data_IF_288288305758
#
_entry.id   IF_288288305758
#
_cell.length_a   1.000
_cell.length_b   1.000
_cell.length_c   1.000
_cell.angle_alpha   90.00
_cell.angle_beta   90.00
_cell.angle_gamma   90.00
#
_symmetry.space_group_name_H-M   'P 1'
#
loop_
_entity.id
_entity.type
_entity.pdbx_description
1 polymer ?
#
# COMPACT_ATOMS: atom_id res chain seq x y z
N UNK A 1 36.68 15.44 -57.38
CA UNK A 1 35.11 15.72 -57.77
C UNK A 1 34.46 16.42 -56.80
N UNK A 2 33.58 17.64 -56.89
CA UNK A 2 33.18 18.71 -56.24
C UNK A 2 31.48 18.29 -55.43
N UNK A 3 32.33 17.55 -54.47
CA UNK A 3 31.07 16.49 -53.37
C UNK A 3 30.03 18.05 -52.92
N UNK A 4 31.29 19.19 -52.35
CA UNK A 4 30.52 20.23 -51.82
C UNK A 4 29.34 20.99 -52.52
N UNK A 5 30.08 20.79 -53.74
CA UNK A 5 29.13 21.60 -55.05
C UNK A 5 27.80 21.12 -55.37
N UNK A 6 27.84 19.76 -55.63
CA UNK A 6 26.54 18.77 -55.67
C UNK A 6 25.71 19.24 -54.16
N UNK A 7 26.22 18.77 -52.94
CA UNK A 7 25.72 19.24 -51.94
C UNK A 7 24.56 20.56 -52.12
N UNK A 8 25.54 21.90 -52.07
CA UNK A 8 24.91 22.87 -52.47
C UNK A 8 23.86 22.68 -53.40
N UNK A 9 23.91 22.60 -54.58
CA UNK A 9 23.02 22.16 -55.82
C UNK A 9 21.59 21.71 -55.03
N UNK A 10 21.83 20.75 -54.29
CA UNK A 10 20.44 19.77 -53.48
C UNK A 10 19.92 20.81 -52.80
N UNK A 11 20.27 21.54 -51.61
CA UNK A 11 20.07 21.89 -50.77
C UNK A 11 19.38 23.13 -51.74
N UNK A 12 20.39 24.06 -52.73
CA UNK A 12 19.22 25.20 -53.20
C UNK A 12 18.02 24.55 -54.11
N UNK A 13 18.03 23.51 -54.38
CA UNK A 13 16.51 22.54 -55.13
C UNK A 13 15.63 22.91 -54.28
N UNK A 14 16.12 22.46 -53.16
CA UNK A 14 15.39 21.96 -52.18
C UNK A 14 14.68 23.10 -51.44
N UNK A 15 15.32 24.31 -51.01
CA UNK A 15 15.09 25.40 -50.44
C UNK A 15 14.14 26.16 -51.37
N UNK A 16 14.42 26.11 -52.88
CA UNK A 16 13.69 26.70 -53.99
C UNK A 16 12.09 25.99 -54.41
N UNK A 17 12.21 24.90 -53.83
CA UNK A 17 11.12 24.36 -53.92
C UNK A 17 10.09 24.62 -52.86
N UNK A 18 10.92 24.56 -51.20
CA UNK A 18 9.84 25.06 -50.19
C UNK A 18 9.68 26.52 -50.33
N UNK A 19 10.43 27.13 -51.42
CA UNK A 19 9.93 28.76 -51.28
C UNK A 19 8.42 28.67 -52.39
N UNK A 20 8.37 27.85 -53.47
CA UNK A 20 7.45 27.93 -54.33
C UNK A 20 6.03 27.71 -53.70
N UNK A 21 5.59 27.25 -52.19
CA UNK A 21 4.87 26.97 -51.72
C UNK A 21 5.00 27.42 -50.14
N UNK A 22 4.73 29.26 -50.45
CA UNK A 22 5.33 29.56 -48.77
C UNK A 22 3.74 29.10 -47.96
N UNK A 23 2.57 28.83 -48.86
CA UNK A 23 1.32 28.63 -47.97
C UNK A 23 1.66 27.01 -47.14
N UNK A 24 1.80 26.37 -47.49
CA UNK A 24 2.20 24.78 -47.12
C UNK A 24 3.02 24.70 -45.81
N UNK A 25 4.52 25.71 -46.16
CA UNK A 25 5.40 25.96 -45.56
C UNK A 25 4.99 26.65 -44.00
N UNK A 26 4.32 27.81 -44.31
CA UNK A 26 3.40 28.37 -42.70
C UNK A 26 2.86 27.17 -41.86
N UNK A 27 1.99 26.72 -43.12
CA UNK A 27 1.02 25.31 -42.23
C UNK A 27 2.36 24.52 -41.30
N UNK A 28 2.81 24.10 -41.92
CA UNK A 28 3.88 23.07 -41.79
C UNK A 28 4.84 23.44 -40.17
N UNK A 29 5.07 24.77 -40.21
CA UNK A 29 5.80 25.93 -39.19
C UNK A 29 4.80 26.13 -38.04
N UNK A 30 3.24 26.60 -38.50
CA UNK A 30 1.92 27.41 -37.57
C UNK A 30 1.94 25.74 -36.91
N UNK A 31 1.75 24.23 -37.32
CA UNK A 31 0.61 23.68 -36.74
C UNK A 31 1.61 23.19 -35.40
N UNK A 32 3.25 22.73 -35.00
CA UNK A 32 3.69 22.71 -34.00
C UNK A 32 3.75 23.72 -33.19
N UNK A 33 3.78 25.35 -33.57
CA UNK A 33 3.98 26.20 -32.59
C UNK A 33 2.22 26.43 -31.85
N UNK A 34 1.34 25.88 -32.53
CA UNK A 34 -0.22 25.84 -31.83
C UNK A 34 0.06 24.91 -31.04
N UNK A 35 0.16 23.68 -31.21
CA UNK A 35 0.33 22.62 -30.59
C UNK A 35 0.96 22.86 -29.34
N UNK A 36 2.34 23.49 -29.02
CA UNK A 36 2.99 23.83 -28.19
C UNK A 36 2.33 25.28 -27.20
N UNK A 37 1.51 26.07 -27.80
CA UNK A 37 0.43 26.96 -27.08
C UNK A 37 -0.48 26.16 -26.43
N UNK A 38 -1.29 25.03 -26.96
CA UNK A 38 -2.23 24.42 -26.69
C UNK A 38 -1.81 23.76 -25.25
N UNK A 39 -0.49 23.11 -25.10
CA UNK A 39 0.02 22.40 -24.55
C UNK A 39 0.71 23.08 -22.70
N UNK A 40 1.13 24.83 -23.31
CA UNK A 40 1.35 25.41 -22.40
C UNK A 40 0.27 25.77 -21.73
N UNK A 41 -1.08 25.65 -21.97
CA UNK A 41 -2.31 26.33 -21.89
C UNK A 41 -3.28 25.40 -21.26
N UNK A 42 -2.54 23.85 -21.33
CA UNK A 42 -3.33 22.85 -20.79
C UNK A 42 -2.77 22.75 -19.29
N UNK A 43 -1.11 22.96 -19.31
CA UNK A 43 0.13 22.95 -18.20
C UNK A 43 -0.88 24.22 -16.94
N UNK A 44 -0.86 25.37 -17.57
CA UNK A 44 -2.02 26.84 -17.16
C UNK A 44 -2.62 26.06 -15.91
N UNK A 45 -3.46 25.78 -16.69
CA UNK A 45 -4.90 25.32 -16.37
C UNK A 45 -4.77 24.00 -15.12
N UNK A 46 -4.01 23.17 -15.25
CA UNK A 46 -3.81 21.88 -14.24
C UNK A 46 -2.47 22.05 -13.80
N UNK A 47 -2.11 23.32 -12.71
CA UNK A 47 -0.79 23.33 -12.02
C UNK A 47 -0.79 21.48 -11.10
N UNK A 48 0.59 21.17 -10.65
CA UNK A 48 0.67 20.17 -10.64
C UNK A 48 0.25 20.50 -8.81
N UNK A 49 -0.51 19.79 -8.51
CA UNK A 49 -1.02 19.71 -6.83
C UNK A 49 0.10 18.91 -6.31
N UNK A 50 1.25 19.14 -5.20
CA UNK A 50 2.06 18.93 -4.53
C UNK A 50 1.13 18.02 -3.56
N UNK A 51 1.06 16.86 -3.23
CA UNK A 51 0.53 16.02 -2.62
C UNK A 51 1.61 16.14 -1.32
N UNK A 52 1.24 16.35 -0.14
CA UNK A 52 1.75 16.54 1.03
C UNK A 52 2.39 14.64 1.24
N UNK A 53 3.27 13.84 1.95
CA UNK A 53 3.09 12.51 1.61
C UNK A 53 2.70 12.32 3.09
N UNK A 54 1.41 12.00 2.20
CA UNK A 54 0.49 10.40 3.42
C UNK A 54 1.28 9.70 4.00
N UNK A 55 1.04 9.34 5.12
CA UNK A 55 1.56 8.31 5.76
C UNK A 55 0.32 7.53 5.96
N UNK A 56 0.40 6.10 4.57
CA UNK A 56 -0.55 5.23 4.85
C UNK A 56 -0.48 3.88 5.83
N UNK A 57 -1.39 4.09 6.88
CA UNK A 57 -1.26 3.51 8.32
C UNK A 57 -1.49 1.57 7.54
N UNK A 58 -0.86 0.98 8.74
CA UNK A 58 -0.46 -0.25 8.02
C UNK A 58 -2.41 -0.93 8.86
N UNK A 59 -2.93 -2.31 8.31
CA UNK A 59 -4.03 -2.45 8.23
C UNK A 59 -3.73 -3.95 8.47
N UNK A 60 -3.90 -4.83 9.70
CA UNK A 60 -3.58 -6.39 10.04
C UNK A 60 -4.48 -6.86 9.26
N UNK A 61 -4.00 -7.63 8.81
CA UNK A 61 -4.38 -9.21 7.34
C UNK A 61 -5.48 -9.99 8.86
N UNK A 62 -6.42 -10.30 8.46
CA UNK A 62 -7.02 -11.81 9.02
C UNK A 62 -6.19 -12.37 9.96
N UNK A 63 -4.77 -12.94 9.40
CA UNK A 63 -3.73 -13.78 9.84
C UNK A 63 -3.32 -13.33 11.27
N UNK A 64 -3.37 -12.29 11.70
CA UNK A 64 -2.83 -11.75 12.91
C UNK A 64 -4.28 -11.61 13.95
N UNK A 65 -5.06 -12.40 13.55
CA UNK A 65 -5.89 -12.77 14.67
C UNK A 65 -7.24 -12.02 14.22
N UNK A 66 -8.56 -12.19 14.83
CA UNK A 66 -9.66 -11.76 14.90
C UNK A 66 -9.98 -10.62 15.68
N UNK A 67 -8.74 -10.38 16.57
CA UNK A 67 -8.97 -9.18 18.10
C UNK A 67 -8.05 -7.94 17.12
N UNK A 68 -6.93 -8.12 16.55
CA UNK A 68 -6.31 -7.27 15.45
C UNK A 68 -7.21 -6.91 14.64
N UNK A 69 -7.65 -7.71 13.93
CA UNK A 69 -8.86 -7.07 12.50
C UNK A 69 -10.34 -6.06 13.51
N UNK A 70 -10.82 -6.55 14.03
CA UNK A 70 -11.43 -6.23 14.47
C UNK A 70 -11.62 -4.48 15.61
N UNK A 71 -10.11 -4.68 16.22
CA UNK A 71 -9.15 -2.99 16.89
C UNK A 71 -8.91 -1.80 15.75
N UNK A 72 -8.72 -3.10 14.51
CA UNK A 72 -8.95 -1.95 13.14
C UNK A 72 -9.86 -0.73 12.58
N UNK A 73 -11.15 -1.83 13.12
CA UNK A 73 -12.38 -0.64 12.68
C UNK A 73 -12.71 0.17 13.81
N UNK A 74 -12.10 0.27 15.12
CA UNK A 74 -12.20 1.38 16.19
C UNK A 74 -12.06 2.63 16.20
N UNK A 75 -13.33 3.40 16.24
CA UNK A 75 -12.82 4.91 16.01
C UNK A 75 -11.42 5.78 17.02
N UNK A 76 -11.16 5.01 18.09
CA UNK A 76 -10.48 5.40 18.95
C UNK A 76 -8.86 5.20 19.39
N UNK A 77 -8.84 4.69 18.63
CA UNK A 77 -7.41 4.00 18.25
C UNK A 77 -5.84 4.98 18.37
N UNK A 78 -4.82 4.85 19.26
CA UNK A 78 -3.78 5.50 18.84
C UNK A 78 -2.76 4.47 17.83
N UNK A 79 -2.02 4.89 16.80
CA UNK A 79 -1.62 4.46 15.83
C UNK A 79 0.23 5.01 16.42
N UNK A 80 0.60 3.15 16.37
CA UNK A 80 2.24 3.04 16.78
C UNK A 80 2.88 3.57 15.56
N UNK A 81 4.19 3.09 15.84
CA UNK A 81 5.17 3.36 14.86
C UNK A 81 4.99 3.12 13.69
N UNK A 82 4.58 1.67 13.63
CA UNK A 82 3.82 0.90 12.33
C UNK A 82 2.64 1.00 11.52
N UNK A 83 1.82 2.03 12.48
CA UNK A 83 0.98 2.44 11.39
C UNK A 83 -0.64 1.66 12.03
N UNK A 84 -0.28 0.78 12.73
CA UNK A 84 -1.76 0.24 13.56
C UNK A 84 -1.63 0.15 14.58
N UNK A 85 -3.69 -0.15 14.85
CA UNK A 85 -4.18 0.91 16.11
C UNK A 85 -4.27 0.09 17.05
N UNK A 86 -3.52 0.46 18.17
CA UNK A 86 -3.53 0.66 19.25
C UNK A 86 -4.15 0.86 20.62
N UNK A 87 -4.73 0.65 21.46
CA UNK A 87 -5.77 1.23 22.94
C UNK A 87 -5.50 0.40 24.31
N UNK A 88 -4.02 1.50 24.59
CA UNK A 88 -3.24 0.97 25.57
C UNK A 88 -4.38 1.45 27.18
N UNK A 89 -5.74 1.93 27.30
CA UNK A 89 -6.57 1.71 28.21
C UNK A 89 -7.56 1.11 27.89
N UNK A 90 -7.92 0.06 26.83
CA UNK A 90 -8.71 -1.07 26.66
C UNK A 90 -8.59 -2.43 27.99
N UNK A 91 -9.40 -2.61 28.35
CA UNK A 91 -9.33 -4.44 28.90
C UNK A 91 -8.90 -4.86 28.04
N UNK A 92 -8.86 -5.00 26.79
CA UNK A 92 -8.14 -6.05 25.90
C UNK A 92 -7.14 -6.23 25.52
N UNK A 93 -6.27 -4.90 25.68
CA UNK A 93 -4.73 -4.58 25.91
C UNK A 93 -4.09 -5.20 27.18
N UNK A 94 -5.10 -4.87 28.38
CA UNK A 94 -4.27 -6.12 29.34
C UNK A 94 -4.47 -7.37 29.54
N UNK A 95 -6.24 -7.67 28.89
CA UNK A 95 -5.94 -9.03 28.35
C UNK A 95 -4.76 -9.86 27.91
N UNK A 96 -4.30 -9.18 26.98
CA UNK A 96 -3.36 -9.80 25.16
C UNK A 96 -1.76 -9.35 26.37
N UNK A 97 -1.95 -8.33 26.91
CA UNK A 97 -0.58 -8.44 27.86
C UNK A 97 -0.39 -9.63 28.80
N UNK A 98 -1.30 -10.48 29.50
CA UNK A 98 -1.57 -11.08 30.35
C UNK A 98 -1.62 -12.47 29.63
N UNK A 99 -2.22 -12.32 28.56
CA UNK A 99 -1.84 -13.52 27.79
C UNK A 99 -0.34 -13.63 26.96
N UNK A 100 0.34 -12.86 26.74
CA UNK A 100 1.51 -12.63 26.46
C UNK A 100 2.61 -13.22 27.36
N UNK A 101 2.08 -12.90 28.53
CA UNK A 101 3.27 -12.96 29.90
C UNK A 101 2.91 -14.66 29.98
N UNK A 102 1.86 -15.27 30.22
CA UNK A 102 1.57 -16.37 30.41
C UNK A 102 2.15 -17.38 29.28
N UNK A 103 1.57 -16.80 28.16
CA UNK A 103 2.39 -17.60 26.95
C UNK A 103 4.15 -17.72 27.06
N UNK A 104 4.64 -16.51 27.41
CA UNK A 104 5.99 -16.66 27.68
C UNK A 104 6.84 -17.74 28.47
N UNK A 105 6.05 -18.08 29.32
CA UNK A 105 6.05 -18.68 30.82
C UNK A 105 6.40 -20.18 31.05
N UNK A 106 4.72 -20.10 29.74
CA UNK A 106 4.35 -21.54 29.89
C UNK A 106 4.44 -22.35 28.49
N UNK A 107 5.27 -23.39 27.98
CA UNK A 107 5.80 -23.93 26.77
C UNK A 107 3.96 -24.77 26.47
N UNK A 108 2.91 -23.87 25.70
CA UNK A 108 1.80 -24.56 25.54
C UNK A 108 1.40 -25.59 23.94
N UNK A 109 2.92 -25.49 23.54
CA UNK A 109 3.44 -26.55 22.39
C UNK A 109 4.40 -27.46 22.58
N UNK A 110 4.01 -28.41 24.06
CA UNK A 110 4.71 -29.53 23.99
C UNK A 110 6.13 -30.05 22.56
N UNK A 111 6.92 -30.80 22.40
CA UNK A 111 7.25 -31.21 21.13
C UNK A 111 7.35 -32.78 21.94
N UNK A 112 6.06 -33.16 21.26
CA UNK A 112 5.27 -34.69 21.33
C UNK A 112 4.53 -34.56 20.64
N UNK A 113 3.40 -34.42 20.29
CA UNK A 113 1.99 -33.97 19.62
C UNK A 113 1.97 -35.37 18.73
N UNK A 114 1.83 -36.21 19.25
CA UNK A 114 1.46 -37.33 18.25
C UNK A 114 0.51 -37.54 17.55
N UNK A 115 0.57 -38.47 16.25
CA UNK A 115 -0.61 -37.92 15.04
C UNK A 115 -1.80 -38.05 15.77
N UNK A 116 -2.22 -39.03 16.59
CA UNK A 116 -3.48 -39.19 17.00
C UNK A 116 -3.99 -37.94 17.74
N UNK A 117 -3.35 -36.97 18.61
CA UNK A 117 -3.91 -36.33 18.99
C UNK A 117 -4.03 -35.07 18.17
N UNK A 118 -3.39 -34.72 16.78
CA UNK A 118 -3.86 -34.15 16.00
C UNK A 118 -5.35 -34.26 15.35
N UNK A 119 -6.20 -35.21 15.41
CA UNK A 119 -7.07 -34.99 15.32
C UNK A 119 -8.09 -34.71 16.03
N UNK A 120 -7.84 -34.23 17.60
CA UNK A 120 -8.28 -33.12 18.23
C UNK A 120 -8.45 -31.77 17.97
N UNK A 121 -7.15 -31.31 17.27
CA UNK A 121 -7.12 -29.98 17.14
C UNK A 121 -8.48 -29.43 16.60
N UNK A 122 -9.75 -30.07 15.41
CA UNK A 122 -10.17 -29.34 14.87
C UNK A 122 -11.35 -29.28 16.24
N UNK A 123 -11.74 -30.25 16.92
CA UNK A 123 -12.49 -30.07 18.25
C UNK A 123 -12.14 -28.99 19.15
N UNK A 124 -11.03 -28.45 19.72
CA UNK A 124 -10.54 -28.08 20.42
C UNK A 124 -10.74 -26.44 19.85
N UNK A 125 -10.33 -26.07 18.76
CA UNK A 125 -10.13 -24.71 18.17
C UNK A 125 -12.09 -24.65 17.92
N UNK A 126 -12.35 -25.54 17.82
CA UNK A 126 -14.15 -25.30 17.87
C UNK A 126 -14.75 -24.88 19.03
N UNK A 127 -14.24 -25.72 20.06
CA UNK A 127 -14.53 -25.10 21.70
C UNK A 127 -14.27 -24.12 22.14
N UNK A 128 -12.88 -23.43 21.65
CA UNK A 128 -12.31 -22.28 21.82
C UNK A 128 -13.35 -20.97 20.90
N UNK A 129 -13.76 -21.41 19.92
CA UNK A 129 -14.77 -20.22 18.90
C UNK A 129 -16.33 -20.41 19.30
N UNK A 130 -16.48 -21.05 20.03
CA UNK A 130 -18.57 -21.74 20.37
C UNK A 130 -18.29 -20.87 21.65
N UNK A 131 -17.35 -20.82 22.29
CA UNK A 131 -17.60 -20.36 24.07
C UNK A 131 -16.05 -19.47 24.54
N UNK A 132 -16.35 -18.27 24.27
CA UNK A 132 -15.22 -17.34 24.12
C UNK A 132 -15.05 -16.71 26.49
N UNK A 133 -16.56 -16.85 26.95
CA UNK A 133 -16.66 -16.63 27.74
C UNK A 133 -16.13 -17.79 29.02
N UNK A 134 -16.34 -19.16 28.79
CA UNK A 134 -15.28 -20.05 29.24
C UNK A 134 -14.10 -20.23 29.22
N UNK A 135 -13.19 -19.72 28.34
CA UNK A 135 -12.00 -19.60 28.23
C UNK A 135 -11.57 -18.72 28.99
N UNK A 136 -11.94 -17.53 28.90
CA UNK A 136 -12.13 -16.10 29.98
C UNK A 136 -12.09 -16.84 31.47
N UNK A 137 -13.14 -17.37 31.93
CA UNK A 137 -13.21 -18.04 32.89
C UNK A 137 -11.87 -18.84 33.49
N UNK A 138 -11.97 -19.63 32.72
CA UNK A 138 -10.23 -20.54 32.67
C UNK A 138 -9.11 -19.81 32.91
N UNK A 139 -9.53 -18.52 32.48
CA UNK A 139 -8.11 -17.90 32.39
C UNK A 139 -7.73 -16.67 33.65
N UNK A 140 -9.38 -16.93 34.32
CA UNK A 140 -8.96 -16.13 36.17
C UNK A 140 -8.89 -16.65 36.92
N UNK A 141 -9.57 -18.22 36.81
CA UNK A 141 -8.83 -19.58 37.51
C UNK A 141 -7.14 -20.15 37.41
N UNK A 142 -6.98 -20.09 36.50
CA UNK A 142 -5.08 -20.20 36.40
C UNK A 142 -4.59 -19.83 37.27
N UNK A 143 -3.52 -20.85 38.06
CA UNK A 143 -2.98 -20.06 39.56
C UNK A 143 -1.65 -19.29 38.58
N UNK A 144 -1.57 -18.34 38.97
CA UNK A 144 -0.81 -17.17 38.74
C UNK A 144 0.38 -17.61 39.72
N UNK A 145 1.32 -18.13 39.30
CA UNK A 145 3.13 -18.64 39.98
C UNK A 145 4.25 -17.83 38.82
#
# INVERSE_FOLDING_TARGET
MGFCLQLRLLLWKNYTLKKRKPLVLLFELVIPLVLFFILIGIRKKQPAYPVKSSSFPAFPLPSAGVIAVMQAFCDNGVRDENGFATFPNSTVTAFLERLKNVSQHNNFFQPGFTLSEMDLIPSIFRTVVEDPVALHDCFMQAPGN
#
